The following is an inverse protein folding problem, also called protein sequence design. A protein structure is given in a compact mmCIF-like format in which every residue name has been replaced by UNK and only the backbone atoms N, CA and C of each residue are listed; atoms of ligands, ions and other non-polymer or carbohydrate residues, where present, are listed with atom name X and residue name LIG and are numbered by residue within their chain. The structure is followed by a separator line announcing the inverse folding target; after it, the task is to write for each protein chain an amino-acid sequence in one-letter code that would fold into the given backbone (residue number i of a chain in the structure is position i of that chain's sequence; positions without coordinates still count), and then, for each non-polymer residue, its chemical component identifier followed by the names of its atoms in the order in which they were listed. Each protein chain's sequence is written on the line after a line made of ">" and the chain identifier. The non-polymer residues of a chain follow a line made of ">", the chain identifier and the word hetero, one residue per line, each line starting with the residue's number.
data_IF_153633051344
#
_entry.id   IF_153633051344
#
_cell.length_a   1.000
_cell.length_b   1.000
_cell.length_c   1.000
_cell.angle_alpha   90.00
_cell.angle_beta   90.00
_cell.angle_gamma   90.00
#
_symmetry.space_group_name_H-M   'P 1'
#
loop_
_entity.id
_entity.type
_entity.pdbx_description
1 polymer ?
#
# COMPACT_ATOMS: atom_id res chain seq x y z
N UNK A 1 -5.59 13.21 -21.12
CA UNK A 1 -5.24 14.64 -20.19
C UNK A 1 -3.89 13.90 -19.17
N UNK A 2 -4.26 12.68 -18.34
CA UNK A 2 -3.20 11.85 -17.05
C UNK A 2 -2.37 12.25 -17.92
N UNK A 3 -2.01 11.56 -18.78
CA UNK A 3 -0.32 11.28 -19.12
C UNK A 3 0.57 12.41 -19.71
N UNK A 4 0.07 13.36 -20.74
CA UNK A 4 0.44 14.60 -20.38
C UNK A 4 1.08 14.81 -19.15
N UNK A 5 0.58 15.12 -18.39
CA UNK A 5 1.64 15.71 -17.09
C UNK A 5 1.99 14.32 -16.44
N UNK A 6 2.14 13.21 -16.39
CA UNK A 6 2.78 12.25 -15.87
C UNK A 6 4.82 12.38 -16.61
N UNK A 7 4.56 12.24 -17.78
CA UNK A 7 5.47 12.23 -18.79
C UNK A 7 6.18 13.99 -18.23
N UNK A 8 6.09 14.69 -17.22
CA UNK A 8 6.37 15.87 -16.52
C UNK A 8 7.04 15.07 -15.42
N UNK A 9 6.82 14.13 -14.82
CA UNK A 9 7.46 13.50 -13.58
C UNK A 9 8.58 12.24 -14.22
N UNK A 10 9.21 12.39 -13.47
CA UNK A 10 10.53 11.88 -13.38
C UNK A 10 10.33 10.28 -12.56
N UNK A 11 10.91 8.96 -13.71
CA UNK A 11 10.36 7.69 -12.57
C UNK A 11 10.89 7.49 -11.49
N UNK A 12 12.22 7.93 -11.42
CA UNK A 12 12.84 8.43 -10.21
C UNK A 12 12.27 9.06 -8.87
N UNK A 13 11.34 9.84 -9.57
CA UNK A 13 10.33 10.50 -8.11
C UNK A 13 9.39 9.32 -7.98
N UNK A 14 8.71 9.54 -8.92
CA UNK A 14 7.25 8.40 -8.99
C UNK A 14 7.82 6.85 -7.97
N UNK A 15 8.89 6.16 -8.63
CA UNK A 15 9.22 5.45 -7.44
C UNK A 15 9.27 5.23 -5.52
N UNK A 16 9.46 7.39 -5.46
CA UNK A 16 9.44 7.58 -4.28
C UNK A 16 8.00 7.78 -3.44
N UNK A 17 6.84 7.77 -4.37
CA UNK A 17 5.47 7.67 -3.79
C UNK A 17 5.30 6.27 -3.51
N UNK A 18 4.77 5.90 -2.22
CA UNK A 18 4.43 4.64 -1.34
C UNK A 18 2.89 4.23 -2.13
N UNK A 19 1.92 5.11 -2.65
CA UNK A 19 0.28 4.76 -3.02
C UNK A 19 0.43 5.93 -4.25
N UNK A 20 -0.49 5.16 -5.57
CA UNK A 20 -0.59 5.28 -6.45
C UNK A 20 -1.89 5.11 -7.11
N UNK A 21 -3.01 5.52 -6.84
CA UNK A 21 -4.54 5.50 -7.63
C UNK A 21 -5.13 6.62 -7.99
N UNK A 22 -5.46 6.11 -9.48
CA UNK A 22 -6.65 7.11 -10.40
C UNK A 22 -7.97 6.60 -9.97
N UNK A 23 -8.57 7.96 -9.67
CA UNK A 23 -9.97 8.31 -9.00
C UNK A 23 -10.82 8.98 -10.31
N UNK A 24 -11.72 8.07 -10.73
CA UNK A 24 -12.72 8.47 -11.68
C UNK A 24 -13.60 9.65 -11.14
N UNK A 25 -13.82 10.56 -11.94
CA UNK A 25 -14.40 11.76 -11.54
C UNK A 25 -16.03 11.29 -10.82
N UNK A 26 -16.76 11.56 -10.05
CA UNK A 26 -17.88 11.19 -9.45
C UNK A 26 -18.86 12.23 -10.03
N UNK A 27 -19.75 11.52 -10.91
CA UNK A 27 -20.88 12.31 -11.40
C UNK A 27 -21.67 12.56 -10.54
N UNK A 28 -22.18 13.91 -10.56
CA UNK A 28 -22.48 14.76 -9.69
C UNK A 28 -23.93 14.46 -9.13
N UNK A 29 -24.41 13.74 -9.92
CA UNK A 29 -25.85 12.94 -9.01
C UNK A 29 -25.42 11.57 -8.02
N UNK A 30 -24.01 11.00 -8.18
CA UNK A 30 -23.77 10.68 -6.97
C UNK A 30 -23.00 11.53 -6.11
N UNK A 31 -22.33 12.76 -6.31
CA UNK A 31 -22.08 13.39 -4.97
C UNK A 31 -23.76 14.17 -4.05
N UNK A 32 -24.62 14.27 -4.91
CA UNK A 32 -25.94 14.44 -4.07
C UNK A 32 -26.00 13.13 -3.48
N UNK A 33 -25.93 11.82 -3.91
CA UNK A 33 -26.67 10.49 -2.84
C UNK A 33 -25.92 10.84 -1.60
N UNK A 34 -27.08 10.68 -0.60
CA UNK A 34 -26.36 10.40 0.74
C UNK A 34 -26.61 9.16 1.22
N UNK A 35 -25.75 8.25 0.49
CA UNK A 35 -25.86 6.92 0.60
C UNK A 35 -24.81 6.80 1.96
N UNK A 36 -25.21 5.72 3.25
CA UNK A 36 -24.42 5.56 4.20
C UNK A 36 -23.04 5.39 4.24
N UNK A 37 -22.41 6.28 3.64
CA UNK A 37 -20.74 6.05 4.05
C UNK A 37 -20.33 5.55 5.55
N UNK A 38 -19.13 4.79 5.65
CA UNK A 38 -18.17 4.95 6.67
C UNK A 38 -18.85 6.69 7.61
N UNK A 39 -18.66 6.09 8.25
CA UNK A 39 -18.48 7.61 9.51
C UNK A 39 -16.44 8.63 9.60
N UNK A 40 -16.86 8.96 9.65
CA UNK A 40 -14.88 9.47 9.68
C UNK A 40 -13.99 9.49 11.26
N UNK A 41 -15.31 9.41 12.34
CA UNK A 41 -15.00 8.79 13.64
C UNK A 41 -14.81 7.08 13.48
N UNK A 42 -15.54 5.94 12.80
CA UNK A 42 -15.31 4.79 12.31
C UNK A 42 -13.91 4.44 11.79
N UNK A 43 -14.13 5.30 10.90
CA UNK A 43 -12.14 4.97 9.80
C UNK A 43 -11.43 5.61 11.20
N UNK A 44 -11.03 6.66 11.92
CA UNK A 44 -10.53 7.35 13.01
C UNK A 44 -10.33 5.79 13.59
N UNK A 45 -10.94 5.56 14.49
CA UNK A 45 -10.87 3.97 15.10
C UNK A 45 -10.06 2.68 14.80
N UNK A 46 -10.59 2.82 13.54
CA UNK A 46 -9.92 1.66 12.79
C UNK A 46 -8.37 2.36 12.66
N UNK A 47 -8.33 3.43 11.99
CA UNK A 47 -6.51 3.77 12.20
C UNK A 47 -5.86 3.81 13.17
N UNK A 48 -6.59 3.96 14.75
CA UNK A 48 -5.64 3.99 16.09
C UNK A 48 -5.60 2.78 16.05
N UNK A 49 -6.33 1.82 16.03
CA UNK A 49 -6.28 0.44 16.54
C UNK A 49 -5.08 -0.29 15.92
N UNK A 50 -4.77 0.21 14.39
CA UNK A 50 -3.61 -0.19 13.80
C UNK A 50 -2.27 0.38 14.23
N UNK A 51 -2.30 1.32 14.75
CA UNK A 51 -1.21 2.49 15.08
C UNK A 51 -1.01 1.88 16.52
N UNK A 52 -1.96 1.46 17.49
CA UNK A 52 -1.42 0.75 18.83
C UNK A 52 -0.86 -0.80 18.32
N UNK A 53 -1.26 -1.24 17.46
CA UNK A 53 -0.54 -2.56 16.75
C UNK A 53 0.88 -2.67 16.54
N UNK A 54 1.72 -1.18 15.71
CA UNK A 54 2.22 -1.02 15.39
C UNK A 54 3.30 -0.30 16.40
N UNK A 55 2.66 0.11 17.67
CA UNK A 55 3.20 0.57 18.99
C UNK A 55 4.02 0.16 19.40
N UNK A 56 3.10 -1.36 19.62
CA UNK A 56 3.28 -2.18 20.35
C UNK A 56 4.67 -3.23 19.97
N UNK A 57 4.29 -3.38 18.22
CA UNK A 57 5.37 -4.08 17.73
C UNK A 57 6.90 -3.03 17.78
N UNK A 58 7.10 -2.54 17.32
CA UNK A 58 8.24 -1.51 17.72
C UNK A 58 8.78 -0.62 19.16
N UNK A 59 7.92 -1.15 20.19
CA UNK A 59 8.37 -0.79 21.33
C UNK A 59 9.60 -0.50 21.31
N UNK A 60 10.51 -1.97 21.44
CA UNK A 60 11.82 -1.80 21.56
C UNK A 60 12.63 -1.75 20.30
N UNK A 61 12.12 -0.75 19.42
CA UNK A 61 13.20 -0.35 18.14
C UNK A 61 13.07 1.38 18.01
N UNK A 62 14.39 1.81 18.44
CA UNK A 62 14.43 3.40 18.55
C UNK A 62 14.04 3.75 17.33
N UNK A 63 13.50 4.85 17.17
CA UNK A 63 13.49 5.58 15.70
C UNK A 63 12.49 4.99 14.85
N UNK A 64 11.50 3.85 15.33
CA UNK A 64 10.74 3.60 14.37
C UNK A 64 9.22 3.25 15.44
N UNK A 65 8.17 3.63 14.96
CA UNK A 65 7.22 4.04 14.63
C UNK A 65 5.85 3.60 14.20
N UNK A 66 6.33 3.09 12.88
CA UNK A 66 5.08 2.95 11.84
C UNK A 66 6.21 1.77 11.36
N UNK A 67 5.06 1.15 9.90
CA UNK A 67 5.67 0.14 9.12
C UNK A 67 6.60 0.64 7.79
N UNK A 68 5.82 2.13 7.50
CA UNK A 68 6.95 2.99 6.61
C UNK A 68 8.17 2.95 7.00
N UNK A 69 8.60 3.16 8.26
CA UNK A 69 10.07 3.36 8.48
C UNK A 69 10.88 1.98 8.48
N UNK A 70 10.29 0.82 8.55
CA UNK A 70 10.87 -0.76 8.93
C UNK A 70 11.94 -0.46 8.07
N UNK A 71 13.20 -1.01 8.33
CA UNK A 71 14.27 -1.09 7.55
C UNK A 71 14.54 -2.26 7.28
N UNK A 72 15.02 -3.47 6.29
CA UNK A 72 15.06 -4.49 4.97
C UNK A 72 15.32 -5.45 6.57
N UNK A 73 15.39 -5.52 7.31
CA UNK A 73 15.46 -6.71 8.76
C UNK A 73 14.80 -6.24 9.25
N UNK A 74 13.96 -5.55 9.63
CA UNK A 74 12.64 -4.85 10.29
C UNK A 74 11.30 -5.99 9.40
N UNK A 75 11.89 -5.88 8.31
CA UNK A 75 10.13 -6.10 6.95
C UNK A 75 10.71 -7.84 6.91
N UNK A 76 11.63 -8.49 7.08
CA UNK A 76 12.30 -9.71 7.18
C UNK A 76 11.41 -10.21 8.32
N UNK A 77 11.38 -9.80 9.31
CA UNK A 77 10.75 -9.86 10.63
C UNK A 77 9.03 -9.87 10.67
N UNK A 78 8.93 -8.52 10.26
CA UNK A 78 7.34 -8.58 10.51
C UNK A 78 6.03 -8.24 9.04
N UNK A 79 6.89 -8.57 8.24
CA UNK A 79 6.32 -8.62 6.85
C UNK A 79 6.44 -10.06 6.17
N UNK A 80 6.78 -10.80 6.68
CA UNK A 80 6.65 -11.95 6.23
C UNK A 80 5.66 -12.83 5.49
N UNK A 81 5.54 -13.00 4.36
CA UNK A 81 4.22 -13.24 3.69
C UNK A 81 4.80 -15.23 3.28
N UNK A 82 3.03 -16.16 3.36
CA UNK A 82 3.45 -17.09 2.98
C UNK A 82 3.56 -17.50 1.55
N UNK A 83 3.78 -19.01 1.09
CA UNK A 83 3.84 -19.20 -0.03
C UNK A 83 3.24 -18.59 -1.33
N UNK A 84 2.09 -18.69 -1.26
CA UNK A 84 0.93 -18.17 -1.64
C UNK A 84 0.71 -16.91 -2.05
N UNK A 85 0.93 -15.74 -1.21
CA UNK A 85 1.10 -14.28 -1.08
C UNK A 85 2.83 -13.87 -2.02
N UNK A 86 3.36 -14.34 -1.13
CA UNK A 86 5.04 -14.72 -2.39
C UNK A 86 4.53 -15.10 -3.53
N UNK A 87 4.28 -16.15 -4.15
CA UNK A 87 4.27 -16.81 -5.07
C UNK A 87 3.31 -15.33 -6.39
N UNK A 88 1.89 -14.92 -5.49
CA UNK A 88 1.76 -13.77 -6.09
C UNK A 88 2.47 -12.60 -6.44
N UNK A 89 2.86 -12.17 -5.34
CA UNK A 89 4.04 -11.08 -5.43
C UNK A 89 5.26 -11.17 -6.75
N UNK A 90 5.75 -12.37 -6.23
CA UNK A 90 6.79 -12.51 -7.48
C UNK A 90 6.09 -12.67 -8.71
N UNK A 91 4.75 -12.97 -9.11
CA UNK A 91 3.89 -13.00 -10.49
C UNK A 91 3.34 -11.83 -10.87
N UNK A 92 3.73 -10.55 -9.59
CA UNK A 92 3.32 -9.44 -10.06
C UNK A 92 4.41 -8.27 -10.38
N UNK A 93 5.77 -8.53 -10.00
CA UNK A 93 6.31 -8.10 -9.97
C UNK A 93 7.48 -8.14 -11.42
N UNK A 94 7.59 -9.88 -12.02
CA UNK A 94 7.52 -9.64 -12.81
C UNK A 94 6.63 -9.41 -13.86
N UNK A 95 5.45 -9.36 -14.07
CA UNK A 95 4.14 -8.89 -14.82
C UNK A 95 4.43 -7.36 -14.97
N UNK A 96 4.44 -6.88 -13.91
CA UNK A 96 4.26 -5.39 -13.96
C UNK A 96 5.39 -4.60 -14.18
N UNK A 97 6.78 -5.74 -14.57
CA UNK A 97 8.39 -4.92 -14.36
C UNK A 97 8.72 -3.70 -12.75
N UNK A 98 8.09 -4.12 -11.97
CA UNK A 98 8.44 -3.97 -10.68
C UNK A 98 9.79 -3.61 -9.92
N UNK A 99 10.36 -2.74 -10.02
CA UNK A 99 11.39 -2.05 -8.81
C UNK A 99 11.94 -3.25 -7.93
N UNK A 100 12.57 -3.50 -7.33
CA UNK A 100 13.29 -3.76 -6.03
C UNK A 100 12.83 -2.77 -4.41
N UNK A 101 12.65 -1.50 -5.00
CA UNK A 101 11.87 -0.46 -4.14
C UNK A 101 10.57 -0.62 -4.17
N UNK A 102 9.83 -0.96 -5.31
CA UNK A 102 8.31 -1.36 -5.36
C UNK A 102 8.06 -2.64 -4.38
N UNK A 103 9.05 -3.80 -4.44
CA UNK A 103 8.97 -4.90 -3.85
C UNK A 103 8.64 -4.31 -2.37
N UNK A 104 8.99 -4.00 -1.59
CA UNK A 104 9.61 -3.12 -0.21
C UNK A 104 8.56 -2.60 0.15
N UNK A 105 8.01 -1.42 -0.82
CA UNK A 105 6.83 -0.53 -0.53
C UNK A 105 5.38 -1.30 -0.57
N UNK A 106 5.37 -2.93 -1.59
CA UNK A 106 4.07 -3.29 -1.25
C UNK A 106 4.65 -3.94 -0.48
N UNK A 107 5.13 -4.76 0.45
CA UNK A 107 5.39 -5.80 1.78
C UNK A 107 4.89 -4.52 3.36
N UNK A 108 5.54 -3.09 3.17
CA UNK A 108 4.77 -2.11 4.31
C UNK A 108 3.31 -1.69 3.97
N UNK A 109 2.97 -1.51 2.47
CA UNK A 109 1.49 -1.61 2.46
C UNK A 109 0.73 -2.47 2.31
N UNK A 110 1.27 -4.01 2.35
CA UNK A 110 0.70 -5.17 2.88
C UNK A 110 0.03 -5.24 4.57
N UNK A 111 1.30 -4.90 5.22
CA UNK A 111 1.43 -4.93 6.68
C UNK A 111 0.84 -4.01 7.31
N UNK A 112 0.33 -2.40 6.63
CA UNK A 112 -0.54 -2.04 7.11
C UNK A 112 -1.82 -1.99 6.70
N UNK A 113 -2.39 -2.87 5.82
CA UNK A 113 -3.57 -3.41 5.32
C UNK A 113 -3.94 -4.59 6.63
N UNK A 114 -2.89 -5.53 7.02
CA UNK A 114 -3.23 -6.38 7.52
C UNK A 114 -3.39 -5.75 9.37
N UNK A 115 -2.65 -4.54 9.70
CA UNK A 115 -3.03 -4.23 10.63
C UNK A 115 -4.29 -3.62 10.96
N UNK A 116 -4.61 -2.77 9.73
CA UNK A 116 -5.85 -2.06 9.79
C UNK A 116 -7.37 -3.03 9.71
N UNK A 117 -7.25 -4.56 9.51
CA UNK A 117 -7.79 -5.61 9.48
C UNK A 117 -7.63 -6.11 10.58
N UNK A 118 -6.87 -5.75 11.95
CA UNK A 118 -6.45 -6.78 12.61
C UNK A 118 -6.10 -8.05 12.66
N UNK A 119 -5.45 -8.28 11.67
CA UNK A 119 -4.39 -9.30 11.24
C UNK A 119 -3.44 -9.77 11.57
N UNK A 120 -3.09 -10.59 12.26
CA UNK A 120 -1.43 -11.08 13.09
C UNK A 120 -0.60 -11.23 11.73
N UNK A 121 -0.98 -11.49 10.83
CA UNK A 121 -0.27 -12.03 9.43
C UNK A 121 -0.98 -11.14 7.99
N UNK A 122 0.17 -11.08 7.37
CA UNK A 122 0.06 -10.92 5.91
C UNK A 122 -0.87 -11.88 4.93
N UNK A 123 -1.65 -11.76 4.66
CA UNK A 123 -2.62 -12.53 4.02
C UNK A 123 -2.75 -12.27 2.16
N UNK A 124 -2.97 -13.37 1.14
CA UNK A 124 -3.17 -12.82 0.00
C UNK A 124 -4.10 -11.82 0.00
N UNK A 125 -5.12 -11.15 0.28
CA UNK A 125 -5.82 -10.04 -0.25
C UNK A 125 -5.07 -8.83 0.21
N UNK A 126 -4.26 -8.77 1.04
CA UNK A 126 -3.82 -7.61 1.72
C UNK A 126 -2.54 -7.48 0.58
N UNK A 127 -2.04 -8.35 0.23
CA UNK A 127 -1.01 -8.25 -0.71
C UNK A 127 -1.52 -7.95 -2.18
N UNK A 128 -2.71 -8.61 -2.78
CA UNK A 128 -3.72 -7.95 -3.90
C UNK A 128 -3.64 -6.44 -4.06
N UNK A 129 -4.32 -6.11 -2.63
CA UNK A 129 -4.93 -4.83 -2.91
C UNK A 129 -3.24 -3.82 -2.89
N UNK A 130 -2.34 -4.35 -1.63
CA UNK A 130 -1.24 -3.62 -1.97
C UNK A 130 -0.43 -3.21 -3.30
N UNK A 131 -0.81 -4.18 -4.42
CA UNK A 131 -0.19 -4.42 -5.40
C UNK A 131 -1.19 -3.31 -6.47
N UNK A 132 -2.44 -3.15 -6.07
CA UNK A 132 -3.18 -2.32 -7.02
C UNK A 132 -2.75 -0.87 -6.88
N UNK A 133 -2.77 -1.07 -5.56
CA UNK A 133 -2.08 0.92 -5.07
C UNK A 133 -0.57 0.96 -6.37
N UNK A 134 -0.28 0.12 -6.72
CA UNK A 134 0.65 0.61 -7.44
C UNK A 134 0.73 0.22 -9.24
N UNK A 135 -0.52 0.26 -9.05
CA UNK A 135 -0.59 0.44 -10.82
C UNK A 135 -0.18 1.12 -11.90
N UNK A 136 0.23 2.17 -11.29
CA UNK A 136 0.92 3.17 -12.56
C UNK A 136 2.32 2.90 -12.32
N UNK A 137 3.12 2.21 -11.56
CA UNK A 137 4.51 1.98 -12.07
C UNK A 137 4.94 1.54 -13.19
N UNK A 138 3.59 1.13 -14.13
CA UNK A 138 3.67 0.87 -15.60
C UNK A 138 4.72 1.15 -16.24
N UNK A 139 6.11 0.69 -16.26
CA UNK A 139 6.87 0.39 -17.57
C UNK A 139 5.86 0.41 -19.09
N UNK A 140 5.75 1.65 -19.69
CA UNK A 140 4.47 1.07 -20.83
C UNK A 140 3.61 2.30 -21.10
N UNK A 141 2.96 3.09 -19.53
CA UNK A 141 1.83 3.98 -20.12
C UNK A 141 2.26 5.54 -20.56
N UNK A 142 3.85 5.42 -20.51
CA UNK A 142 4.84 6.90 -21.76
C UNK A 142 4.92 6.23 -23.16
N UNK A 143 4.64 4.76 -23.41
CA UNK A 143 4.76 4.61 -24.77
C UNK A 143 4.81 2.98 -24.57
#
# INVERSE_FOLDING_TARGET
>A
VVQKYLGKISGPLLDRIDIHIEITPVPFGKLSEMGKAESSETIRNRVIKAREIQAERFKDVPGVHCNAQMTSRLMAKYAVLDNDSTQLLKTAMNRLNLSARAYDRILKVSRTIADLEGCADIQMPHVAEAINYRNLDREGWAG
#
